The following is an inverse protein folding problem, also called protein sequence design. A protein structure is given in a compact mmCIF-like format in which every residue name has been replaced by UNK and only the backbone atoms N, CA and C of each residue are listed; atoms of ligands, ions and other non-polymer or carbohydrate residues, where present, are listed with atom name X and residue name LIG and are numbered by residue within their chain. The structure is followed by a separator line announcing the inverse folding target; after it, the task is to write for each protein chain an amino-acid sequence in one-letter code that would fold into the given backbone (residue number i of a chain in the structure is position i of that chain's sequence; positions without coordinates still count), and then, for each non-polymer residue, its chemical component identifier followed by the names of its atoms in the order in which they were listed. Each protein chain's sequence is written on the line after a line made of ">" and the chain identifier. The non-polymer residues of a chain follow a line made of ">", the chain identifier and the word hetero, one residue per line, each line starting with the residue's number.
data_IF_940926988800
#
_entry.id   IF_940926988800
#
_cell.length_a   1.000
_cell.length_b   1.000
_cell.length_c   1.000
_cell.angle_alpha   90.00
_cell.angle_beta   90.00
_cell.angle_gamma   90.00
#
_symmetry.space_group_name_H-M   'P 1'
#
loop_
_entity.id
_entity.type
_entity.pdbx_description
1 polymer ?
#
# COMPACT_ATOMS: atom_id res chain seq x y z
N UNK A 1 25.13 -2.03 -1.68
CA UNK A 1 24.08 -1.60 -2.84
C UNK A 1 23.65 -0.60 -2.79
N UNK A 2 24.24 0.65 -3.71
CA UNK A 2 23.45 1.87 -3.68
C UNK A 2 21.39 1.97 -3.47
N UNK A 3 21.17 2.69 -2.79
CA UNK A 3 19.43 2.76 -2.61
C UNK A 3 18.77 2.85 -4.27
N UNK A 4 17.93 1.89 -4.92
CA UNK A 4 17.78 2.23 -6.24
C UNK A 4 16.71 3.60 -5.80
N UNK A 5 16.75 4.23 -7.13
CA UNK A 5 16.02 5.25 -7.31
C UNK A 5 14.57 4.85 -7.05
N UNK A 6 14.10 5.76 -6.52
CA UNK A 6 12.10 5.71 -6.60
C UNK A 6 11.49 5.22 -7.69
N UNK A 7 10.76 4.24 -8.05
CA UNK A 7 10.12 4.49 -9.40
C UNK A 7 8.50 4.12 -9.70
N UNK A 8 8.17 5.31 -10.30
CA UNK A 8 6.63 5.50 -10.29
C UNK A 8 6.32 4.88 -11.95
N UNK A 9 4.81 4.20 -11.80
CA UNK A 9 4.12 3.84 -12.79
C UNK A 9 4.24 2.47 -12.85
N UNK A 10 4.27 1.87 -14.07
CA UNK A 10 3.92 0.22 -14.77
C UNK A 10 5.62 0.19 -14.29
N UNK A 11 6.01 -1.12 -13.95
CA UNK A 11 7.57 -1.53 -13.85
C UNK A 11 7.54 -2.86 -15.11
N UNK A 12 8.54 -2.75 -15.70
CA UNK A 12 8.47 -4.20 -16.18
C UNK A 12 7.52 -3.82 -17.58
N UNK A 13 6.95 -5.14 -18.02
CA UNK A 13 5.84 -5.66 -19.05
C UNK A 13 4.65 -6.03 -18.18
N UNK A 14 4.48 -5.78 -16.84
CA UNK A 14 3.17 -6.05 -15.64
C UNK A 14 2.09 -5.22 -16.18
N UNK A 15 0.86 -5.57 -16.60
CA UNK A 15 -0.19 -5.35 -16.26
C UNK A 15 -1.41 -5.74 -15.63
N UNK A 16 -2.35 -4.45 -15.43
CA UNK A 16 -3.54 -5.15 -14.23
C UNK A 16 -4.26 -6.63 -14.46
N UNK A 17 -4.87 -6.98 -13.81
CA UNK A 17 -5.02 -8.43 -14.06
C UNK A 17 -3.38 -9.57 -13.53
N UNK A 18 -2.40 -9.19 -13.75
CA UNK A 18 -1.23 -10.04 -13.64
C UNK A 18 -0.93 -11.23 -12.40
N UNK A 19 -0.35 -12.08 -12.03
CA UNK A 19 -0.64 -12.62 -11.09
C UNK A 19 0.97 -12.46 -10.29
N UNK A 20 1.27 -12.62 -9.30
CA UNK A 20 2.53 -13.15 -8.37
C UNK A 20 2.49 -14.16 -7.61
N UNK A 21 3.37 -14.82 -7.26
CA UNK A 21 3.31 -15.90 -6.27
C UNK A 21 3.86 -15.82 -4.91
N UNK A 22 4.15 -14.71 -4.72
CA UNK A 22 4.97 -14.05 -3.43
C UNK A 22 5.15 -12.34 -3.34
N UNK A 23 5.40 -12.34 -2.20
CA UNK A 23 6.37 -10.99 -1.57
C UNK A 23 7.94 -11.06 -2.16
N UNK A 24 8.35 -11.85 -2.05
CA UNK A 24 9.89 -12.21 -2.60
C UNK A 24 9.84 -11.91 -4.38
N UNK A 25 9.13 -12.72 -5.27
CA UNK A 25 8.83 -12.12 -6.49
C UNK A 25 8.56 -11.03 -6.57
N UNK A 26 7.27 -10.32 -6.01
CA UNK A 26 7.28 -8.90 -6.33
C UNK A 26 8.29 -7.81 -6.21
N UNK A 27 9.33 -8.08 -4.69
CA UNK A 27 10.59 -7.51 -4.80
C UNK A 27 12.06 -7.79 -5.74
N UNK A 28 12.43 -9.24 -5.94
CA UNK A 28 13.00 -9.40 -6.79
C UNK A 28 12.85 -8.40 -8.18
N UNK A 29 11.55 -8.39 -8.86
CA UNK A 29 10.84 -7.99 -10.38
C UNK A 29 10.77 -5.99 -9.82
N UNK A 30 11.20 -5.23 -8.61
CA UNK A 30 10.88 -5.10 -8.34
C UNK A 30 9.38 -4.03 -8.51
N UNK A 31 8.29 -4.53 -8.27
CA UNK A 31 6.76 -4.28 -8.16
C UNK A 31 6.67 -3.97 -6.92
N UNK A 32 7.44 -4.61 -5.96
CA UNK A 32 7.16 -3.90 -4.54
C UNK A 32 7.78 -3.95 -3.94
N UNK A 33 9.01 -3.60 -3.52
CA UNK A 33 10.50 -4.12 -3.02
C UNK A 33 10.43 -4.41 -1.40
N UNK A 34 9.44 -3.78 -0.52
CA UNK A 34 9.47 -4.09 1.05
C UNK A 34 8.69 -5.77 0.65
N UNK A 35 9.28 -6.77 1.81
CA UNK A 35 9.18 -7.77 2.00
C UNK A 35 7.44 -8.04 3.17
N UNK A 36 7.42 -7.04 3.64
CA UNK A 36 6.33 -7.30 4.91
C UNK A 36 5.53 -6.04 4.68
N UNK A 37 5.98 -4.75 4.91
CA UNK A 37 4.95 -3.28 4.87
C UNK A 37 4.53 -3.15 3.78
N UNK A 38 2.90 -2.79 3.92
CA UNK A 38 1.95 -2.60 3.07
C UNK A 38 2.60 -1.64 2.41
N UNK A 39 3.29 -0.21 2.62
CA UNK A 39 3.37 0.61 1.33
C UNK A 39 5.16 0.65 0.78
N UNK A 40 5.02 0.90 -0.09
CA UNK A 40 6.49 1.26 -0.54
C UNK A 40 6.67 2.53 -0.50
N UNK A 41 7.63 3.40 -0.03
CA UNK A 41 6.95 4.98 0.09
C UNK A 41 8.59 5.43 0.19
N UNK A 42 8.84 7.17 0.25
CA UNK A 42 9.52 7.79 0.48
C UNK A 42 8.87 9.60 1.30
N UNK A 43 9.19 9.78 2.33
CA UNK A 43 8.56 10.91 2.35
C UNK A 43 9.42 12.07 1.12
N UNK A 44 10.25 11.92 0.85
CA UNK A 44 10.56 12.66 -0.13
C UNK A 44 9.85 12.48 -1.52
N UNK A 45 10.02 11.57 -1.90
CA UNK A 45 9.30 11.43 -3.01
C UNK A 45 8.37 10.85 -3.73
N UNK A 46 7.37 10.00 -2.64
CA UNK A 46 6.04 9.51 -2.81
C UNK A 46 5.92 8.05 -2.50
N UNK A 47 4.69 7.03 -2.98
CA UNK A 47 4.19 6.16 -2.59
C UNK A 47 4.52 5.09 -3.88
N UNK A 48 5.35 4.10 -4.27
CA UNK A 48 5.60 3.56 -5.45
C UNK A 48 4.21 2.96 -5.76
N UNK A 49 4.08 2.03 -4.70
CA UNK A 49 3.14 0.67 -4.51
C UNK A 49 3.10 1.04 -3.13
N UNK A 50 1.42 -0.42 -2.93
CA UNK A 50 1.30 -0.30 -1.97
C UNK A 50 0.29 -1.81 -2.13
N UNK A 51 0.07 -2.83 -0.42
CA UNK A 51 -0.47 -4.17 -0.93
C UNK A 51 -1.56 -3.50 0.03
N UNK A 52 -2.76 -4.46 -0.98
CA UNK A 52 -4.30 -4.45 -0.51
C UNK A 52 -4.23 -6.32 0.20
N UNK A 53 -4.35 -6.26 1.17
CA UNK A 53 -3.94 -7.46 2.24
C UNK A 53 -5.07 -7.87 3.21
N UNK A 54 -6.37 -7.12 3.04
CA UNK A 54 -7.47 -7.52 4.62
C UNK A 54 -6.82 -7.55 6.01
N UNK A 55 -5.69 -6.71 6.36
CA UNK A 55 -4.75 -6.65 7.51
C UNK A 55 -5.04 -5.59 8.43
N UNK A 56 -5.82 -4.63 7.76
CA UNK A 56 -6.15 -3.33 8.71
C UNK A 56 -7.80 -3.53 8.65
N UNK A 57 -8.87 -3.67 9.82
CA UNK A 57 -9.60 -3.56 10.15
C UNK A 57 -10.51 -2.21 9.31
N UNK A 58 -9.52 -0.80 9.25
CA UNK A 58 -10.38 0.26 8.52
C UNK A 58 -10.33 0.56 7.10
N UNK A 59 -9.65 -0.45 6.74
CA UNK A 59 -9.59 -0.94 5.14
C UNK A 59 -11.16 -0.67 4.81
N UNK A 60 -11.51 0.09 3.66
CA UNK A 60 -12.79 0.19 3.40
C UNK A 60 -12.68 -0.08 1.58
N UNK A 61 -12.95 -1.17 0.90
CA UNK A 61 -13.19 -1.57 -0.23
C UNK A 61 -14.67 -1.19 -0.99
N UNK A 62 -14.78 -0.16 -1.90
CA UNK A 62 -15.75 -0.11 -2.84
C UNK A 62 -15.19 -0.53 -4.17
N UNK A 63 -16.45 -0.43 -5.15
CA UNK A 63 -16.24 -0.88 -6.91
C UNK A 63 -15.64 -0.26 -7.50
N UNK A 64 -15.32 0.89 -6.85
CA UNK A 64 -14.35 2.58 -8.13
C UNK A 64 -13.23 2.66 -7.31
N UNK A 65 -13.50 2.66 -5.76
CA UNK A 65 -12.46 3.36 -5.14
C UNK A 65 -12.18 2.53 -3.86
N UNK A 66 -11.01 2.84 -2.92
CA UNK A 66 -10.54 2.32 -1.43
C UNK A 66 -10.24 3.10 -0.69
N UNK A 67 -10.58 3.11 0.30
CA UNK A 67 -9.96 3.82 1.30
C UNK A 67 -8.97 2.76 2.11
N UNK A 68 -7.65 3.00 1.87
CA UNK A 68 -6.30 2.38 2.48
C UNK A 68 -6.19 2.90 3.70
N UNK A 69 -5.76 2.16 5.06
CA UNK A 69 -5.41 2.27 6.33
C UNK A 69 -3.61 2.76 6.09
N UNK A 70 -3.53 3.68 6.91
CA UNK A 70 -1.87 3.96 6.60
C UNK A 70 -1.42 3.06 7.77
N UNK A 71 0.04 3.13 7.65
CA UNK A 71 0.80 2.43 8.41
C UNK A 71 1.10 3.13 9.97
N UNK A 72 1.21 1.83 10.84
CA UNK A 72 1.58 2.60 12.27
C UNK A 72 0.76 2.22 13.04
N UNK A 73 1.33 2.32 14.18
CA UNK A 73 0.18 2.13 15.86
C UNK A 73 -0.43 0.40 16.10
N UNK A 74 0.35 -0.15 15.76
CA UNK A 74 -0.19 -1.70 15.75
C UNK A 74 0.49 -2.57 16.54
N UNK A 75 -0.03 -3.16 17.56
CA UNK A 75 0.24 -4.51 17.89
C UNK A 75 1.02 -5.40 17.26
N UNK A 76 2.56 -5.49 17.10
CA UNK A 76 3.29 -6.65 16.19
C UNK A 76 2.85 -7.94 16.39
N UNK A 77 2.42 -8.45 17.89
CA UNK A 77 2.35 -9.56 18.21
C UNK A 77 0.25 -9.99 17.55
N UNK A 78 -0.17 -9.36 17.62
CA UNK A 78 -1.44 -9.67 17.47
C UNK A 78 -1.97 -8.88 15.97
N UNK A 79 -1.52 -7.84 15.48
CA UNK A 79 -1.32 -7.25 14.19
C UNK A 79 -2.80 -6.36 14.36
N UNK A 80 -3.30 -5.90 15.54
CA UNK A 80 -4.60 -5.00 15.82
C UNK A 80 -4.13 -3.69 15.94
N UNK A 81 -4.64 -2.49 16.08
CA UNK A 81 -4.27 -1.21 16.16
C UNK A 81 -4.80 -1.04 17.84
N UNK A 82 -3.36 -0.28 17.95
CA UNK A 82 -2.88 -0.27 19.96
C UNK A 82 -2.62 0.82 20.54
N UNK A 83 -2.14 2.13 19.33
CA UNK A 83 -2.18 3.17 19.42
C UNK A 83 -2.36 4.13 18.32
N UNK A 84 -2.64 5.19 18.27
CA UNK A 84 -2.93 6.50 17.27
C UNK A 84 -1.75 6.26 16.14
N UNK A 85 -2.16 6.22 15.25
CA UNK A 85 -0.95 6.16 13.91
C UNK A 85 -0.28 7.91 13.76
N UNK A 86 1.32 7.88 14.01
CA UNK A 86 1.93 8.90 13.72
C UNK A 86 2.00 9.43 12.05
N UNK A 87 1.83 10.35 11.55
CA UNK A 87 2.47 10.73 10.01
C UNK A 87 3.87 10.08 9.53
N UNK A 88 4.49 9.30 9.94
CA UNK A 88 5.58 8.30 9.86
C UNK A 88 5.70 8.50 8.21
N UNK A 89 7.15 8.26 8.03
CA UNK A 89 7.44 8.49 6.22
C UNK A 89 6.83 7.78 5.05
N UNK A 90 6.31 6.68 5.47
CA UNK A 90 5.18 5.58 4.84
C UNK A 90 3.82 6.63 4.20
N UNK A 91 3.11 7.23 5.41
CA UNK A 91 1.91 7.81 5.72
C UNK A 91 2.69 9.50 4.73
N UNK A 92 3.69 10.09 5.06
CA UNK A 92 4.13 10.90 4.41
C UNK A 92 4.46 10.96 3.09
N UNK A 93 4.54 9.75 2.30
CA UNK A 93 4.83 9.22 1.40
C UNK A 93 3.31 9.18 0.23
N UNK A 94 2.39 8.66 1.22
CA UNK A 94 1.03 8.22 0.44
C UNK A 94 0.72 9.79 0.08
N UNK A 95 0.81 10.42 1.24
CA UNK A 95 0.02 12.31 1.15
C UNK A 95 0.93 12.95 -0.02
N UNK A 96 2.17 12.58 -0.13
CA UNK A 96 3.13 13.08 -0.94
C UNK A 96 2.82 12.72 -2.44
N UNK A 97 2.38 11.44 -2.76
CA UNK A 97 1.47 10.57 -3.83
C UNK A 97 0.68 11.40 -4.32
N UNK A 98 -0.32 12.26 -3.27
CA UNK A 98 -1.43 12.93 -3.30
C UNK A 98 -1.24 14.50 -3.68
N UNK A 99 -0.32 14.49 -3.10
CA UNK A 99 0.01 16.56 -3.76
C UNK A 99 1.01 16.13 -4.94
N UNK A 100 1.13 15.37 -5.48
CA UNK A 100 1.88 15.30 -6.83
C UNK A 100 1.46 15.02 -7.91
N UNK A 101 0.33 13.96 -7.59
CA UNK A 101 -0.21 13.06 -8.38
C UNK A 101 0.45 11.99 -9.04
N UNK A 102 1.64 11.41 -8.52
CA UNK A 102 1.96 10.49 -8.70
C UNK A 102 1.54 9.13 -8.52
N UNK A 103 1.39 8.05 -9.76
CA UNK A 103 0.67 6.93 -9.64
C UNK A 103 1.24 6.43 -8.56
N UNK A 104 0.49 5.10 -8.19
CA UNK A 104 0.66 4.11 -6.88
C UNK A 104 0.51 2.81 -7.28
N UNK A 105 0.96 1.70 -7.91
CA UNK A 105 0.68 0.88 -8.23
C UNK A 105 0.49 -0.46 -6.80
N UNK A 106 -0.64 -0.97 -7.44
CA UNK A 106 -2.32 -1.41 -6.22
C UNK A 106 -1.32 -2.83 -6.42
N UNK A 107 -1.41 -3.77 -5.73
CA UNK A 107 -1.30 -5.26 -5.11
C UNK A 107 -2.23 -5.79 -4.45
N UNK A 108 -3.08 -6.84 -4.69
CA UNK A 108 -4.16 -7.16 -3.80
C UNK A 108 -3.99 -8.59 -3.71
N UNK A 109 -3.37 -8.89 -2.48
CA UNK A 109 -3.68 -10.64 -1.68
C UNK A 109 -5.09 -11.33 -1.99
N UNK A 110 -4.72 -12.07 -3.37
CA UNK A 110 -5.94 -13.17 -3.52
C UNK A 110 -5.95 -14.64 -2.98
N UNK A 111 -4.70 -14.90 -2.34
CA UNK A 111 -4.87 -16.20 -1.18
C UNK A 111 -3.54 -16.00 -0.57
N UNK A 112 -3.75 -16.94 0.29
CA UNK A 112 -2.73 -17.12 1.55
C UNK A 112 -1.21 -17.86 1.21
N UNK A 113 -0.41 -18.23 1.76
CA UNK A 113 1.14 -18.99 1.49
C UNK A 113 0.20 -20.34 2.15
N UNK A 114 0.52 -21.31 1.39
CA UNK A 114 1.34 -21.62 0.11
C UNK A 114 0.81 -21.61 -1.33
N UNK A 115 0.02 -20.76 -1.47
CA UNK A 115 -0.65 -20.79 -2.91
C UNK A 115 0.48 -20.54 -3.81
N UNK A 116 0.43 -20.91 -5.05
CA UNK A 116 1.23 -20.37 -6.22
C UNK A 116 0.80 -19.03 -6.88
N UNK A 117 -0.08 -18.30 -6.69
CA UNK A 117 -0.33 -17.26 -6.92
C UNK A 117 -0.88 -16.90 -6.03
N UNK A 118 -0.52 -15.46 -4.93
CA UNK A 118 -0.27 -14.83 -3.89
C UNK A 118 -1.19 -12.99 -4.31
N UNK A 119 -0.63 -13.17 -4.73
CA UNK A 119 -1.33 -11.28 -5.44
C UNK A 119 -1.39 -11.15 -6.90
N UNK A 120 -2.14 -9.75 -6.76
CA UNK A 120 -2.95 -9.60 -8.52
C UNK A 120 -2.36 -8.72 -8.39
N UNK A 121 -1.93 -7.90 -9.14
CA UNK A 121 -1.91 -6.55 -10.03
C UNK A 121 -3.27 -5.97 -10.32
N UNK A 122 -3.54 -4.94 -9.68
CA UNK A 122 -4.81 -4.34 -9.86
C UNK A 122 -4.38 -2.97 -10.36
N UNK A 123 -3.30 -2.48 -11.13
CA UNK A 123 -3.13 -1.25 -11.64
C UNK A 123 -2.26 0.13 -11.26
N UNK A 124 -2.51 0.92 -12.15
CA UNK A 124 -1.75 2.12 -11.17
C UNK A 124 -3.29 2.90 -10.73
N UNK A 125 -3.11 3.68 -9.38
CA UNK A 125 -4.28 4.45 -8.74
C UNK A 125 -3.60 5.84 -8.60
N UNK A 126 -4.38 6.56 -8.38
CA UNK A 126 -3.96 7.65 -7.59
C UNK A 126 -4.71 8.12 -5.95
N UNK A 127 -3.60 8.95 -5.29
CA UNK A 127 -4.35 9.37 -3.93
C UNK A 127 -5.07 10.09 -4.16
N UNK A 128 -6.10 10.83 -4.08
CA UNK A 128 -6.90 11.70 -4.26
C UNK A 128 -7.51 12.32 -3.19
N UNK A 129 -7.71 11.70 -1.66
CA UNK A 129 -7.62 11.89 -0.82
C UNK A 129 -7.00 11.57 0.43
N UNK A 130 -6.85 12.31 1.62
CA UNK A 130 -6.39 11.92 2.94
C UNK A 130 -7.23 12.46 4.28
N UNK A 131 -7.31 11.61 5.13
CA UNK A 131 -7.64 11.90 6.26
C UNK A 131 -7.31 11.63 7.42
N UNK A 132 -7.35 11.89 9.14
CA UNK A 132 -7.01 11.24 10.08
C UNK A 132 -7.90 11.65 10.86
N UNK A 133 -8.94 10.15 10.93
CA UNK A 133 -10.16 9.77 12.23
C UNK A 133 -9.92 8.50 12.65
N UNK A 134 -10.86 8.48 13.70
CA UNK A 134 -10.84 7.62 14.76
C UNK A 134 -11.22 6.51 14.05
N UNK A 135 -10.45 5.83 13.86
CA UNK A 135 -10.12 3.92 13.53
C UNK A 135 -11.52 2.83 14.16
N UNK A 136 -11.76 1.72 13.85
CA UNK A 136 -12.84 0.77 14.17
C UNK A 136 -12.07 0.63 16.04
N UNK A 137 -10.80 0.02 16.28
CA UNK A 137 -10.85 0.06 17.61
C UNK A 137 -10.59 1.33 18.44
N UNK A 138 -11.07 2.82 18.22
CA UNK A 138 -11.27 3.84 18.83
C UNK A 138 -9.85 4.69 18.85
N UNK A 139 -7.89 4.30 18.23
CA UNK A 139 -7.79 5.04 17.94
C UNK A 139 -7.41 5.64 17.10
N UNK A 140 -6.52 6.54 16.53
CA UNK A 140 -6.57 7.33 15.38
C UNK A 140 -5.74 7.24 14.46
N UNK A 141 -6.45 6.63 12.93
CA UNK A 141 -5.86 6.17 11.77
C UNK A 141 -5.55 7.22 10.59
N UNK A 142 -4.70 7.09 10.05
CA UNK A 142 -4.51 8.06 8.40
C UNK A 142 -4.91 6.96 7.60
N UNK A 143 -6.15 7.18 7.06
CA UNK A 143 -6.89 7.29 5.70
C UNK A 143 -6.42 7.72 4.53
N UNK A 144 -6.57 7.37 2.99
CA UNK A 144 -6.15 7.70 1.99
C UNK A 144 -6.95 7.38 1.17
N UNK A 145 -7.90 7.48 0.32
CA UNK A 145 -8.75 7.16 -0.53
C UNK A 145 -7.82 7.28 -2.07
N UNK A 146 -7.81 6.14 -2.80
CA UNK A 146 -7.03 5.52 -3.93
C UNK A 146 -8.66 5.12 -5.06
N UNK A 147 -8.25 5.92 -6.33
CA UNK A 147 -8.81 5.58 -7.15
C UNK A 147 -8.10 5.32 -8.52
N UNK A 148 -8.37 3.99 -9.21
CA UNK A 148 -7.68 4.00 -10.53
C UNK A 148 -7.47 5.47 -11.31
N UNK A 149 -5.96 5.30 -12.06
CA UNK A 149 -5.58 6.20 -12.42
C UNK A 149 -6.03 6.44 -13.68
#
# INVERSE_FOLDING_TARGET
>A
MSPKAPVFGHVGTARAGDLFASRHELAELGQHRPLRAGVCATAQHGAESIVLADQYEDDDIHDDYFWYAGHGGRDPKTGRQAADQDLNYRNQGLARSQATGRPVRVFRRIAPSPAAQQFRYEGLFQVVAHEYVTGKSGYRVWQFRLEPA
#
